data_IF_900839705793
#
_entry.id   IF_900839705793
#
_cell.length_a   1.000
_cell.length_b   1.000
_cell.length_c   1.000
_cell.angle_alpha   90.00
_cell.angle_beta   90.00
_cell.angle_gamma   90.00
#
_symmetry.space_group_name_H-M   'P 1'
#
loop_
_entity.id
_entity.type
_entity.pdbx_description
1 polymer ?
#
# COMPACT_ATOMS: atom_id res chain seq x y z
N UNK A 1 11.85 -3.97 15.08
CA UNK A 1 11.46 -4.58 13.66
C UNK A 1 10.04 -3.94 13.27
N UNK A 2 9.80 -3.16 12.12
CA UNK A 2 8.36 -2.50 11.83
C UNK A 2 8.05 -2.91 10.52
N UNK A 3 7.70 -4.32 10.97
CA UNK A 3 6.57 -4.66 9.61
C UNK A 3 5.51 -3.89 9.10
N UNK A 4 5.76 -3.95 7.54
CA UNK A 4 4.16 -3.20 6.89
C UNK A 4 3.22 -3.93 7.01
N UNK A 5 2.11 -3.76 7.54
CA UNK A 5 0.90 -4.24 7.09
C UNK A 5 -0.33 -3.63 6.43
N UNK A 6 -0.45 -4.61 5.29
CA UNK A 6 -2.40 -4.46 4.79
C UNK A 6 -3.14 -4.53 5.24
N UNK A 7 -4.22 -3.91 5.62
CA UNK A 7 -5.68 -3.91 6.14
C UNK A 7 -6.35 -3.90 4.75
N UNK A 8 -7.46 -4.95 4.61
CA UNK A 8 -8.71 -4.93 3.92
C UNK A 8 -9.59 -3.97 4.96
N UNK A 9 -10.66 -2.94 4.15
CA UNK A 9 -11.30 -2.29 5.34
C UNK A 9 -12.93 -3.32 5.47
N UNK A 10 -13.10 -3.92 4.05
CA UNK A 10 -14.00 -5.08 4.15
C UNK A 10 -13.72 -6.42 3.19
N UNK A 11 -14.81 -7.00 2.89
CA UNK A 11 -15.09 -7.99 2.32
C UNK A 11 -14.74 -8.08 0.56
N UNK A 12 -14.77 -6.29 -0.02
CA UNK A 12 -14.59 -6.13 -1.14
C UNK A 12 -13.86 -5.97 -1.57
N UNK A 13 -13.04 -5.33 -0.92
CA UNK A 13 -11.44 -4.52 -0.59
C UNK A 13 -10.41 -5.59 -0.10
N UNK A 14 -10.61 -7.02 -0.09
CA UNK A 14 -10.09 -8.35 0.45
C UNK A 14 -9.27 -7.93 -1.19
N UNK A 15 -9.80 -8.58 -2.38
CA UNK A 15 -8.87 -8.90 -3.63
C UNK A 15 -8.19 -8.03 -3.87
N UNK A 16 -8.60 -6.48 -3.40
CA UNK A 16 -7.41 -5.31 -4.02
C UNK A 16 -6.64 -5.37 -2.76
N UNK A 17 -6.74 -5.47 -1.81
CA UNK A 17 -5.47 -6.32 -0.69
C UNK A 17 -4.82 -7.59 -1.08
N UNK A 18 -4.92 -8.44 -1.60
CA UNK A 18 -4.55 -9.66 -1.57
C UNK A 18 -3.87 -8.85 -3.13
N UNK A 19 -3.98 -8.70 -4.27
CA UNK A 19 -3.28 -8.42 -5.40
C UNK A 19 -2.08 -6.95 -5.10
N UNK A 20 -2.81 -6.17 -4.12
CA UNK A 20 -1.49 -5.26 -3.83
C UNK A 20 -0.62 -6.18 -3.47
N UNK A 21 -0.88 -7.14 -2.15
CA UNK A 21 0.50 -7.87 -1.58
C UNK A 21 1.09 -8.72 -2.61
N UNK A 22 0.52 -9.19 -3.42
CA UNK A 22 1.07 -10.21 -4.80
C UNK A 22 1.89 -9.32 -5.67
N UNK A 23 1.59 -8.14 -5.60
CA UNK A 23 2.59 -7.35 -6.41
C UNK A 23 3.47 -6.81 -5.65
N UNK A 24 3.50 -6.57 -4.39
CA UNK A 24 4.70 -6.09 -3.29
C UNK A 24 5.44 -7.19 -2.28
N UNK A 25 4.90 -8.36 -2.71
CA UNK A 25 5.39 -9.37 -1.70
C UNK A 25 6.99 -9.66 -2.09
N UNK A 26 8.16 -9.60 -3.35
CA UNK A 26 9.44 -9.47 -3.70
C UNK A 26 9.76 -8.34 -3.27
N UNK A 27 8.87 -7.08 -2.40
CA UNK A 27 10.31 -5.85 -1.92
C UNK A 27 9.53 -5.59 -0.43
N UNK A 28 8.24 -5.97 -0.12
CA UNK A 28 7.74 -5.90 1.11
C UNK A 28 7.58 -7.40 2.22
N UNK A 29 7.55 -7.77 3.29
CA UNK A 29 7.32 -8.62 4.13
C UNK A 29 5.86 -7.90 4.58
N UNK A 30 4.86 -8.41 3.90
CA UNK A 30 3.68 -7.52 3.85
C UNK A 30 2.40 -9.12 4.33
N UNK A 31 1.90 -9.02 5.69
CA UNK A 31 0.37 -9.67 5.53
C UNK A 31 -0.58 -8.61 5.55
N UNK A 32 -2.06 -9.32 4.71
CA UNK A 32 -3.26 -8.94 4.60
C UNK A 32 -4.06 -9.72 5.93
N UNK A 33 -4.20 -8.45 6.77
CA UNK A 33 -5.49 -8.66 7.40
C UNK A 33 -6.82 -7.71 7.45
N UNK A 34 -7.88 -8.33 7.75
CA UNK A 34 -9.07 -7.63 8.01
C UNK A 34 -8.99 -6.55 9.19
N UNK A 35 -9.41 -5.22 8.64
CA UNK A 35 -9.32 -4.22 10.43
C UNK A 35 -10.28 -3.06 9.40
N UNK A 36 -11.20 -2.78 10.80
CA UNK A 36 -11.97 -1.04 10.20
C UNK A 36 -10.98 -0.44 11.27
N UNK A 37 -9.49 -0.53 12.16
CA UNK A 37 -9.39 0.02 12.76
C UNK A 37 -8.33 0.97 12.18
N UNK A 38 -8.14 2.42 12.13
CA UNK A 38 -6.52 3.31 11.65
C UNK A 38 -5.56 2.63 12.25
N UNK A 39 -4.71 2.09 11.60
CA UNK A 39 -3.54 1.32 12.17
C UNK A 39 -2.50 2.49 11.33
N UNK A 40 -1.54 2.69 12.59
CA UNK A 40 -0.48 3.71 12.05
C UNK A 40 0.48 2.95 11.61
N UNK A 41 0.88 3.69 10.49
CA UNK A 41 1.92 3.45 9.49
C UNK A 41 1.42 2.14 8.45
N UNK A 42 0.02 1.66 8.36
CA UNK A 42 -0.22 0.62 7.25
C UNK A 42 -0.97 1.27 6.45
N UNK A 43 -1.06 0.24 4.88
CA UNK A 43 -1.86 0.32 4.12
C UNK A 43 -3.16 0.05 4.20
N UNK A 44 -4.11 1.06 3.73
CA UNK A 44 -5.65 0.62 4.37
C UNK A 44 -6.17 0.62 2.93
N UNK A 45 -6.87 -0.01 2.30
CA UNK A 45 -7.42 -0.84 1.20
C UNK A 45 -8.87 -0.80 1.55
N UNK A 46 -9.53 -0.15 0.93
CA UNK A 46 -11.20 1.08 0.84
C UNK A 46 -11.74 0.67 -0.52
N UNK A 47 -12.98 0.35 -0.53
CA UNK A 47 -13.77 0.25 -1.46
C UNK A 47 -14.80 1.33 -1.83
N UNK A 48 -14.22 2.43 -2.78
CA UNK A 48 -15.57 3.47 -3.15
C UNK A 48 -15.57 3.41 -3.87
N UNK A 49 -17.55 3.13 -3.76
CA UNK A 49 -18.43 3.61 -5.17
C UNK A 49 -18.40 4.45 -5.89
N UNK A 50 -18.45 5.70 -5.65
CA UNK A 50 -17.63 7.13 -7.04
C UNK A 50 -17.30 6.90 -7.64
N UNK A 51 -15.79 6.39 -7.31
CA UNK A 51 -14.41 6.45 -8.11
C UNK A 51 -14.52 5.51 -9.31
N UNK A 52 -14.23 5.85 -10.73
CA UNK A 52 -14.07 5.18 -11.74
C UNK A 52 -13.63 3.86 -11.23
N UNK A 53 -13.88 3.00 -12.33
CA UNK A 53 -12.90 1.21 -12.55
C UNK A 53 -11.19 1.55 -12.41
N UNK A 54 -11.44 2.68 -13.02
CA UNK A 54 -9.32 2.88 -13.12
C UNK A 54 -9.15 3.83 -12.14
N UNK A 55 -10.25 4.53 -12.18
CA UNK A 55 -9.93 5.38 -10.96
C UNK A 55 -9.38 4.95 -9.38
N UNK A 56 -8.52 6.59 -8.80
CA UNK A 56 -8.16 5.76 -7.37
C UNK A 56 -7.78 7.05 -6.52
N UNK A 57 -8.25 7.18 -5.56
CA UNK A 57 -7.40 8.03 -4.33
C UNK A 57 -6.05 7.40 -3.61
N UNK A 58 -5.04 7.92 -3.20
CA UNK A 58 -3.75 7.55 -2.44
C UNK A 58 -3.83 8.55 -1.55
N UNK A 59 -4.14 8.24 -0.23
CA UNK A 59 -3.61 9.29 0.90
C UNK A 59 -2.12 8.73 1.50
N UNK A 60 -1.30 9.56 1.49
CA UNK A 60 -0.05 8.93 2.24
C UNK A 60 -0.09 10.20 3.35
N UNK A 61 -0.28 9.90 4.89
CA UNK A 61 -0.37 11.02 5.96
C UNK A 61 1.33 10.32 6.91
N UNK A 62 1.80 10.65 7.68
CA UNK A 62 2.34 10.24 8.45
C UNK A 62 1.59 9.61 9.42
N UNK A 63 0.43 9.20 10.00
CA UNK A 63 -0.25 7.65 10.64
C UNK A 63 -0.25 7.13 9.17
N UNK A 64 -0.18 6.85 8.13
CA UNK A 64 -0.12 5.59 7.45
C UNK A 64 -0.85 6.32 5.87
N UNK A 65 -0.97 5.07 5.54
CA UNK A 65 -1.57 4.81 3.60
C UNK A 65 -2.88 4.58 3.69
N UNK A 66 -4.01 5.40 3.14
CA UNK A 66 -5.14 4.83 2.63
C UNK A 66 -5.37 4.75 1.00
N UNK A 67 -6.02 4.38 0.66
CA UNK A 67 -6.08 3.35 -1.03
C UNK A 67 -7.51 3.50 -1.18
N UNK A 68 -7.95 4.35 -1.73
CA UNK A 68 -10.00 3.91 -2.10
C UNK A 68 -9.73 3.80 -3.46
N UNK A 69 -10.82 2.69 -3.72
CA UNK A 69 -10.21 2.28 -5.08
C UNK A 69 -11.99 1.48 -5.12
N UNK A 70 -12.95 1.48 -6.51
CA UNK A 70 -13.90 0.63 -6.40
C UNK A 70 -13.92 -0.77 -7.82
N UNK A 71 -12.46 -0.80 -8.17
CA UNK A 71 -12.17 -2.03 -8.80
C UNK A 71 -10.63 -2.22 -8.75
N UNK A 72 -10.64 -3.73 -9.29
CA UNK A 72 -8.35 -3.80 -9.89
C UNK A 72 -8.10 -3.08 -10.50
N UNK A 73 -8.80 -2.10 -11.32
CA UNK A 73 -7.52 -1.50 -12.07
C UNK A 73 -7.14 -0.54 -11.67
N UNK A 74 -8.46 0.27 -10.85
CA UNK A 74 -7.86 1.40 -9.85
C UNK A 74 -7.11 0.99 -9.06
N UNK A 75 -7.01 -0.04 -8.31
CA UNK A 75 -5.87 -0.95 -7.46
C UNK A 75 -4.48 -0.71 -7.49
N UNK A 76 -4.04 -1.33 -8.77
CA UNK A 76 -3.06 -1.53 -9.71
C UNK A 76 -2.61 -0.06 -10.37
N UNK A 77 -3.19 0.83 -10.38
CA UNK A 77 -2.75 2.35 -10.99
C UNK A 77 -2.44 3.14 -9.62
N UNK A 78 -3.13 2.80 -8.30
CA UNK A 78 -2.30 3.82 -7.43
C UNK A 78 -1.44 3.18 -7.04
N UNK A 79 -1.07 1.74 -7.21
CA UNK A 79 -0.05 1.01 -6.76
C UNK A 79 1.24 1.44 -7.09
N UNK A 80 1.28 1.37 -9.33
CA UNK A 80 1.72 2.40 -9.89
C UNK A 80 2.80 3.29 -8.80
N UNK A 81 1.81 4.31 -8.95
CA UNK A 81 1.97 5.98 -8.11
C UNK A 81 2.52 5.50 -6.73
N UNK A 82 1.97 4.54 -5.82
CA UNK A 82 2.48 4.68 -4.60
C UNK A 82 3.89 4.03 -4.57
N UNK A 83 4.57 3.37 -5.86
CA UNK A 83 6.06 2.86 -6.01
C UNK A 83 6.45 3.94 -6.54
N UNK A 84 6.38 4.99 -7.11
CA UNK A 84 7.04 5.96 -7.57
C UNK A 84 7.46 6.88 -6.51
N UNK A 85 6.51 7.17 -5.32
CA UNK A 85 6.76 7.53 -4.22
C UNK A 85 7.57 7.00 -2.84
N UNK A 86 7.99 5.50 -3.40
CA UNK A 86 9.30 4.95 -2.81
C UNK A 86 10.36 5.45 -2.73
N UNK A 87 11.25 5.33 -2.00
CA UNK A 87 13.10 5.42 -2.55
C UNK A 87 13.45 4.70 -3.50
N UNK A 88 14.14 5.09 -4.46
CA UNK A 88 14.47 3.97 -5.37
C UNK A 88 15.37 2.25 -4.48
N UNK A 89 15.84 2.90 -3.16
CA UNK A 89 16.74 1.92 -2.67
C UNK A 89 15.80 0.73 -2.40
N UNK A 90 14.39 0.93 -2.08
CA UNK A 90 13.17 0.33 -1.66
C UNK A 90 13.25 -1.19 -2.40
N UNK A 91 13.89 -0.98 -3.76
CA UNK A 91 13.60 -1.82 -4.54
C UNK A 91 15.05 -2.84 -4.80
N UNK A 92 16.24 -2.39 -4.02
CA UNK A 92 17.58 -3.08 -3.78
C UNK A 92 17.34 -4.33 -3.16
N UNK A 93 18.09 -5.29 -3.89
CA UNK A 93 18.16 -6.91 -3.30
C UNK A 93 18.36 -6.98 -1.41
N UNK A 94 18.33 -7.27 -1.06
CA UNK A 94 18.76 -7.23 0.33
C UNK A 94 20.24 -7.73 0.57
N UNK A 95 21.12 -6.91 1.03
CA UNK A 95 22.42 -7.27 1.02
C UNK A 95 22.90 -8.46 1.48
N UNK A 96 23.88 -9.12 0.64
CA UNK A 96 24.16 -10.80 1.14
C UNK A 96 24.16 -11.01 3.13
N UNK A 97 24.42 -9.95 3.28
CA UNK A 97 24.96 -10.01 4.45
C UNK A 97 24.10 -9.46 5.73
N UNK A 98 23.17 -10.23 6.66
CA UNK A 98 21.49 -9.77 7.61
C UNK A 98 22.41 -8.24 8.37
N UNK A 99 21.49 -7.65 7.33
CA UNK A 99 21.40 -6.05 8.34
C UNK A 99 20.56 -6.46 9.22
N UNK A 100 20.99 -5.64 10.81
CA UNK A 100 21.28 -5.80 11.77
C UNK A 100 19.67 -5.17 12.09
N UNK A 101 19.79 -3.97 11.20
CA UNK A 101 18.22 -3.50 11.28
C UNK A 101 17.41 -3.09 10.07
N UNK A 102 15.92 -2.89 10.10
CA UNK A 102 15.26 -2.92 9.02
C UNK A 102 15.17 -1.66 8.04
N UNK A 103 15.45 -1.47 7.06
CA UNK A 103 15.62 0.04 6.51
C UNK A 103 13.98 0.67 6.97
N UNK A 104 14.11 1.92 7.34
CA UNK A 104 12.80 2.53 7.35
C UNK A 104 12.90 3.52 6.19
N UNK A 105 11.68 2.98 5.57
CA UNK A 105 11.59 3.90 4.20
C UNK A 105 10.72 5.04 4.40
N UNK A 106 11.06 6.39 3.96
CA UNK A 106 10.09 7.39 3.65
C UNK A 106 9.98 7.94 2.71
N UNK A 107 7.98 7.82 2.82
CA UNK A 107 7.62 8.49 1.89
C UNK A 107 6.62 9.73 1.74
N UNK A 108 6.93 10.71 0.91
CA UNK A 108 6.30 12.07 1.12
C UNK A 108 4.71 12.01 1.19
N UNK A 109 4.34 12.66 2.31
CA UNK A 109 2.61 12.98 2.74
C UNK A 109 2.37 13.57 1.27
N UNK A 110 1.47 13.44 0.95
CA UNK A 110 0.63 13.11 -0.54
C UNK A 110 -1.06 13.01 -0.96
N UNK A 111 -1.98 13.62 -1.43
CA UNK A 111 -3.06 13.09 -1.25
C UNK A 111 -2.80 13.38 -3.02
N UNK A 112 -3.29 11.96 -4.03
CA UNK A 112 -3.50 12.13 -5.60
C UNK A 112 -4.63 11.34 -5.29
N UNK A 113 -5.16 12.02 -6.62
CA UNK A 113 -6.58 11.75 -7.04
C UNK A 113 -6.61 11.58 -8.74
N UNK A 114 -6.86 10.59 -9.30
CA UNK A 114 -5.96 10.31 -10.58
C UNK A 114 -7.51 9.19 -11.01
N UNK A 115 -8.04 9.43 -12.48
CA UNK A 115 -9.01 8.79 -12.94
C UNK A 115 -8.97 9.28 -14.52
#
# INVERSE_FOLDING_TARGET
SSQTLIFAADERARPMALQLQALIRCQLAVQVNETTVNTPGAIHVMYDRPTPAEGYQLQVTPGGIRLLVSAMAGAFYAFQTLRQLLPFNAFALPPRKRRRHTPVWAVPAVDVVDW
#
